data_IF_696743038001
#
_entry.id   IF_696743038001
#
_cell.length_a   1.000
_cell.length_b   1.000
_cell.length_c   1.000
_cell.angle_alpha   90.00
_cell.angle_beta   90.00
_cell.angle_gamma   90.00
#
_symmetry.space_group_name_H-M   'P 1'
#
loop_
_entity.id
_entity.type
_entity.pdbx_description
1 polymer ?
#
# COMPACT_ATOMS: atom_id res chain seq x y z
N UNK A 1 6.66 8.71 10.97
CA UNK A 1 6.29 8.80 9.55
C UNK A 1 4.73 8.42 9.28
N UNK A 2 4.13 8.90 9.03
CA UNK A 2 2.37 8.54 8.61
C UNK A 2 2.57 7.32 7.40
N UNK A 3 1.57 6.38 7.44
CA UNK A 3 1.22 5.49 6.54
C UNK A 3 0.60 5.79 5.05
N UNK A 4 0.53 6.63 4.90
CA UNK A 4 0.34 7.59 3.71
C UNK A 4 1.55 8.19 2.83
N UNK A 5 2.38 8.41 3.55
CA UNK A 5 4.16 8.61 2.97
C UNK A 5 4.51 7.26 2.60
N UNK A 6 4.71 6.66 3.04
CA UNK A 6 5.10 4.92 2.60
C UNK A 6 4.59 4.63 1.08
N UNK A 7 2.74 4.80 1.18
CA UNK A 7 2.32 4.68 0.05
C UNK A 7 2.39 5.67 -1.05
N UNK A 8 2.68 6.87 -1.02
CA UNK A 8 2.80 7.64 -1.92
C UNK A 8 4.51 7.55 -2.76
N UNK A 9 5.40 7.19 -1.58
CA UNK A 9 6.87 7.09 -1.50
C UNK A 9 6.91 6.09 -2.83
N UNK A 10 6.04 4.53 -2.68
CA UNK A 10 6.03 3.62 -2.97
C UNK A 10 5.49 4.05 -4.62
N UNK A 11 4.16 4.53 -4.79
CA UNK A 11 3.43 4.45 -5.93
C UNK A 11 4.46 5.69 -7.00
N UNK A 12 5.36 6.35 -5.98
CA UNK A 12 6.14 7.49 -7.01
C UNK A 12 7.24 7.08 -7.72
N UNK A 13 7.74 5.64 -6.51
CA UNK A 13 9.03 4.93 -7.05
C UNK A 13 8.90 3.97 -8.25
N UNK A 14 7.36 3.15 -8.14
CA UNK A 14 6.42 2.64 -9.77
C UNK A 14 6.77 2.98 -10.78
N UNK A 15 6.30 4.53 -10.51
CA UNK A 15 6.26 5.32 -11.15
C UNK A 15 7.42 5.50 -12.22
N UNK A 16 8.57 5.89 -11.29
CA UNK A 16 9.74 6.32 -11.96
C UNK A 16 10.24 5.19 -12.91
N UNK A 17 9.98 4.03 -12.16
CA UNK A 17 10.77 2.51 -12.53
C UNK A 17 9.83 2.24 -13.72
N UNK A 18 8.98 2.37 -14.26
CA UNK A 18 7.74 2.05 -15.08
C UNK A 18 8.57 2.66 -16.22
N UNK A 19 9.05 4.25 -15.97
CA UNK A 19 9.48 5.32 -17.29
C UNK A 19 10.78 4.70 -17.55
N UNK A 20 11.76 3.92 -16.37
CA UNK A 20 12.76 3.50 -16.49
C UNK A 20 13.35 2.36 -17.51
N UNK A 21 11.83 1.51 -17.34
CA UNK A 21 11.93 0.16 -18.09
C UNK A 21 12.23 -1.06 -17.21
N UNK A 22 11.66 -2.46 -16.95
CA UNK A 22 11.19 -3.28 -16.05
C UNK A 22 12.55 -3.92 -16.15
N UNK A 23 13.77 -3.70 -16.76
CA UNK A 23 14.94 -4.79 -16.53
C UNK A 23 15.91 -3.93 -15.42
N UNK A 24 15.55 -2.51 -15.19
CA UNK A 24 16.53 -1.97 -14.57
C UNK A 24 16.46 -1.74 -12.94
N UNK A 25 16.43 -2.93 -12.17
CA UNK A 25 16.09 -3.15 -10.91
C UNK A 25 18.11 -3.05 -10.23
N UNK A 26 18.63 -3.12 -8.95
CA UNK A 26 17.50 -1.67 -8.77
C UNK A 26 17.61 -0.28 -9.65
N UNK A 27 16.15 0.07 -9.58
CA UNK A 27 16.45 1.44 -10.28
C UNK A 27 17.05 2.40 -9.77
N UNK A 28 17.42 2.69 -8.56
CA UNK A 28 17.49 4.05 -7.48
C UNK A 28 18.98 3.09 -6.67
N UNK A 29 19.41 4.76 -6.28
CA UNK A 29 20.72 4.21 -5.25
C UNK A 29 20.07 4.14 -4.37
N UNK A 30 20.17 5.55 -3.47
CA UNK A 30 20.37 5.81 -1.74
C UNK A 30 18.93 6.68 -2.06
N UNK A 31 18.52 6.29 -0.92
CA UNK A 31 17.18 7.01 -0.10
C UNK A 31 16.99 7.07 1.02
N UNK A 32 17.25 8.56 1.78
CA UNK A 32 17.15 8.90 3.02
C UNK A 32 16.27 9.36 3.61
N UNK A 33 15.25 8.75 4.09
CA UNK A 33 14.12 9.41 4.90
C UNK A 33 14.68 10.35 6.22
N UNK A 34 14.14 11.46 5.26
CA UNK A 34 14.35 12.27 6.62
C UNK A 34 13.11 13.03 7.45
N UNK A 35 13.02 12.85 8.92
CA UNK A 35 11.85 12.92 9.62
C UNK A 35 12.75 14.65 10.12
N UNK A 36 11.48 15.55 9.99
CA UNK A 36 12.07 16.51 10.31
C UNK A 36 11.13 16.90 11.62
N UNK A 37 11.55 17.39 12.78
CA UNK A 37 10.90 17.95 13.65
C UNK A 37 10.96 16.57 14.96
N UNK A 38 11.93 15.61 15.02
CA UNK A 38 11.67 14.63 16.13
C UNK A 38 11.49 15.41 17.56
N UNK A 39 10.39 14.95 17.82
CA UNK A 39 10.22 15.35 19.51
C UNK A 39 10.44 13.88 20.56
N UNK A 40 10.41 13.18 19.81
CA UNK A 40 10.59 11.70 20.67
C UNK A 40 11.68 11.25 20.99
N UNK A 41 12.80 11.88 21.69
CA UNK A 41 14.30 11.79 22.05
C UNK A 41 14.72 10.61 22.77
N UNK A 42 13.63 10.18 23.86
CA UNK A 42 13.27 9.69 24.77
C UNK A 42 13.18 8.04 24.40
N UNK A 43 12.38 8.03 22.78
CA UNK A 43 12.11 6.84 22.41
C UNK A 43 13.76 6.05 21.55
N UNK A 44 13.97 7.02 20.72
CA UNK A 44 14.65 7.22 20.05
C UNK A 44 15.53 8.23 19.32
N UNK A 45 16.98 8.07 19.38
CA UNK A 45 17.68 10.19 19.43
C UNK A 45 17.54 10.04 18.03
N UNK A 46 17.98 11.51 18.15
CA UNK A 46 18.29 12.09 16.89
C UNK A 46 19.58 11.47 16.46
N UNK A 47 19.65 11.51 15.05
CA UNK A 47 20.72 10.79 13.58
C UNK A 47 20.21 9.79 13.54
N UNK A 48 21.09 9.19 12.65
CA UNK A 48 21.02 7.90 12.12
C UNK A 48 20.82 6.76 12.44
N UNK A 49 21.54 7.16 13.49
CA UNK A 49 21.20 5.38 14.55
C UNK A 49 20.03 5.25 15.15
N UNK A 50 19.16 6.54 15.75
CA UNK A 50 17.80 6.44 15.93
C UNK A 50 17.12 5.98 15.28
N UNK A 51 17.29 6.94 13.81
CA UNK A 51 16.21 6.55 12.43
C UNK A 51 16.30 5.05 12.42
N UNK A 52 17.33 4.45 12.55
CA UNK A 52 17.56 2.91 11.65
C UNK A 52 16.83 1.79 12.66
N UNK A 53 16.71 2.49 14.08
CA UNK A 53 16.38 1.65 15.36
C UNK A 53 14.26 2.01 14.79
N UNK A 54 13.98 3.10 14.68
CA UNK A 54 12.84 3.93 14.59
C UNK A 54 12.00 3.23 13.05
N UNK A 55 13.06 3.04 12.04
CA UNK A 55 12.54 2.45 10.94
C UNK A 55 11.75 1.09 11.06
N UNK A 56 13.21 0.18 11.51
CA UNK A 56 13.20 -1.13 11.95
C UNK A 56 11.59 -1.31 12.88
N UNK A 57 11.73 -0.73 14.11
CA UNK A 57 10.43 -0.48 15.26
C UNK A 57 8.79 -0.66 14.08
N UNK A 58 9.27 0.35 13.18
CA UNK A 58 7.90 1.02 12.39
C UNK A 58 7.30 -0.21 11.23
N UNK A 59 8.54 -1.23 10.98
CA UNK A 59 8.05 -2.19 10.02
C UNK A 59 7.73 -3.29 10.74
N UNK A 60 8.42 -3.06 11.57
CA UNK A 60 8.05 -4.95 12.77
C UNK A 60 6.41 -4.34 13.17
N UNK A 61 6.12 -3.26 13.71
CA UNK A 61 4.72 -3.45 14.60
C UNK A 61 3.58 -3.25 13.56
N UNK A 62 4.08 -2.22 12.35
CA UNK A 62 2.65 -1.71 11.57
C UNK A 62 2.68 -2.72 9.73
N UNK A 63 2.88 -3.81 10.02
CA UNK A 63 2.71 -4.79 9.25
C UNK A 63 2.17 -5.47 9.21
N UNK A 64 0.90 -5.10 8.31
CA UNK A 64 0.07 -5.61 7.48
C UNK A 64 0.53 -6.47 6.12
N UNK A 65 0.12 -7.43 5.88
CA UNK A 65 0.56 -8.28 4.64
C UNK A 65 0.51 -7.75 3.01
N UNK A 66 -0.08 -6.47 3.21
CA UNK A 66 0.05 -5.26 1.94
C UNK A 66 1.29 -3.96 2.35
N UNK A 67 1.21 -3.82 3.47
CA UNK A 67 2.39 -3.16 4.04
C UNK A 67 4.41 -3.66 4.17
N UNK A 68 3.84 -4.65 4.38
CA UNK A 68 5.04 -6.12 3.93
C UNK A 68 5.33 -5.96 2.01
N UNK A 69 4.50 -5.89 1.45
CA UNK A 69 4.98 -5.49 -0.54
C UNK A 69 5.35 -4.20 -0.19
N UNK A 70 4.64 -3.54 0.27
CA UNK A 70 5.17 -1.85 -0.08
C UNK A 70 6.31 -1.86 0.48
N UNK A 71 6.62 -2.14 1.79
CA UNK A 71 8.48 -2.54 2.25
C UNK A 71 9.25 -2.83 1.19
N UNK A 72 8.86 -4.72 0.93
CA UNK A 72 9.86 -5.19 -0.21
C UNK A 72 9.69 -4.56 -1.39
N UNK A 73 8.82 -4.11 -2.16
CA UNK A 73 8.90 -3.06 -3.59
C UNK A 73 10.57 -2.34 -3.10
N UNK A 74 9.90 -1.05 -2.30
CA UNK A 74 11.10 -0.11 -1.58
C UNK A 74 12.13 -0.63 -1.45
N UNK A 75 12.47 -1.86 -1.15
CA UNK A 75 13.83 -2.77 -0.61
C UNK A 75 14.54 -2.75 -1.98
N UNK A 76 13.61 -3.35 -2.86
CA UNK A 76 14.32 -3.90 -3.94
C UNK A 76 13.99 -2.75 -5.15
N UNK A 77 13.20 -1.36 -5.21
CA UNK A 77 13.91 -0.33 -5.74
C UNK A 77 15.40 0.51 -5.68
N UNK A 78 15.66 0.41 -4.30
CA UNK A 78 16.56 0.90 -3.69
C UNK A 78 17.89 0.76 -3.15
N UNK A 79 18.89 0.60 -4.16
CA UNK A 79 20.52 -0.27 -3.29
C UNK A 79 20.68 0.08 -1.62
N UNK A 80 20.45 1.01 -1.31
CA UNK A 80 20.63 1.54 0.26
C UNK A 80 19.14 2.46 0.70
N UNK A 81 18.34 2.28 2.00
CA UNK A 81 17.64 2.41 2.39
C UNK A 81 17.69 3.18 3.94
N UNK A 82 17.91 4.64 4.25
CA UNK A 82 18.15 4.95 5.50
C UNK A 82 17.55 6.00 5.77
N UNK A 83 17.20 5.88 7.23
CA UNK A 83 16.38 7.09 8.08
C UNK A 83 17.72 7.83 8.79
N UNK A 84 17.20 9.18 8.85
CA UNK A 84 17.43 10.10 10.35
C UNK A 84 16.27 10.81 10.57
N UNK A 85 16.93 11.05 11.76
CA UNK A 85 16.08 11.88 12.80
C UNK A 85 16.45 13.16 12.85
N UNK A 86 15.71 14.13 12.55
CA UNK A 86 16.47 15.49 12.81
C UNK A 86 15.38 16.25 14.41
N UNK A 87 16.09 16.89 15.03
CA UNK A 87 15.96 17.60 16.22
C UNK A 87 14.84 18.81 15.24
N UNK A 88 13.77 19.61 15.94
CA UNK A 88 13.20 20.54 15.85
C UNK A 88 14.41 21.88 15.22
N UNK A 89 14.27 22.65 14.98
CA UNK A 89 15.12 23.52 14.17
C UNK A 89 14.77 25.15 14.96
N UNK A 90 13.74 25.04 15.79
CA UNK A 90 13.55 26.15 16.45
C UNK A 90 12.35 25.95 17.83
N UNK A 91 12.92 26.83 18.86
CA UNK A 91 11.69 27.15 19.87
C UNK A 91 10.41 27.63 19.34
N UNK A 92 9.05 27.17 19.43
CA UNK A 92 7.78 27.45 19.07
C UNK A 92 7.37 28.47 17.91
N UNK A 93 8.11 29.84 18.16
CA UNK A 93 7.89 31.30 17.74
C UNK A 93 9.01 31.53 16.44
N UNK A 94 8.73 31.70 15.52
CA UNK A 94 10.07 31.93 14.45
C UNK A 94 10.13 33.72 14.89
N UNK A 95 11.23 34.38 15.26
CA UNK A 95 11.54 36.27 15.32
C UNK A 95 11.40 36.08 13.74
N UNK A 96 10.89 37.25 13.32
CA UNK A 96 10.54 38.47 12.55
C UNK A 96 11.73 38.35 11.54
N UNK A 97 12.12 38.21 10.34
CA UNK A 97 13.06 38.77 9.74
C UNK A 97 14.09 37.27 10.02
N UNK A 98 13.79 36.05 10.07
CA UNK A 98 14.98 34.95 10.02
C UNK A 98 14.75 34.91 8.45
N UNK A 99 16.39 34.37 8.41
CA UNK A 99 17.08 34.47 7.09
C UNK A 99 18.17 33.78 7.15
N UNK A 100 18.33 32.36 8.28
CA UNK A 100 19.06 31.40 8.24
C UNK A 100 20.07 31.70 9.19
N UNK A 101 20.41 32.41 10.12
CA UNK A 101 21.06 33.35 11.14
C UNK A 101 21.02 31.68 11.66
N UNK A 102 22.37 31.10 12.16
CA UNK A 102 22.89 29.95 12.87
C UNK A 102 22.87 29.98 14.33
N UNK A 103 23.05 31.34 14.86
CA UNK A 103 22.67 31.55 16.18
C UNK A 103 20.96 31.81 16.79
N UNK A 104 20.38 31.69 16.09
CA UNK A 104 18.52 31.50 16.05
C UNK A 104 18.43 30.01 15.99
N UNK A 105 19.32 29.20 15.91
CA UNK A 105 18.72 27.97 16.12
C UNK A 105 18.99 26.97 17.26
N UNK A 106 18.82 25.51 17.09
CA UNK A 106 18.45 25.44 18.44
C UNK A 106 19.87 24.55 18.46
N UNK A 107 21.07 24.32 19.04
CA UNK A 107 22.16 23.62 19.05
C UNK A 107 21.91 22.14 18.86
N UNK A 108 21.36 21.68 19.37
CA UNK A 108 20.85 20.05 18.58
C UNK A 108 20.43 20.00 17.29
N UNK A 109 19.78 21.28 16.56
CA UNK A 109 19.82 20.98 15.49
C UNK A 109 20.98 21.33 14.61
N UNK A 110 21.67 21.96 15.28
CA UNK A 110 22.89 22.17 14.42
C UNK A 110 23.84 20.95 14.71
N UNK A 111 23.89 20.26 15.52
CA UNK A 111 24.46 19.18 15.99
C UNK A 111 23.93 17.89 14.90
N UNK A 112 22.72 17.99 14.15
CA UNK A 112 21.87 17.14 13.72
C UNK A 112 22.64 17.19 12.12
N UNK A 113 22.90 18.44 12.02
CA UNK A 113 23.31 19.08 10.71
C UNK A 113 24.74 19.02 10.45
N UNK A 114 25.59 18.70 11.39
CA UNK A 114 26.52 18.33 11.65
C UNK A 114 27.07 17.02 10.97
N UNK A 115 25.78 15.95 11.72
CA UNK A 115 25.93 14.95 11.45
C UNK A 115 25.44 14.26 10.18
N UNK A 116 24.08 14.37 9.70
CA UNK A 116 23.87 14.85 8.07
C UNK A 116 24.44 15.12 6.95
N UNK A 117 24.57 16.39 7.11
CA UNK A 117 25.22 16.96 6.11
C UNK A 117 26.71 16.49 5.36
N UNK A 118 28.01 15.95 6.11
CA UNK A 118 28.58 15.42 5.58
C UNK A 118 28.21 13.55 5.05
N UNK A 119 27.11 13.28 5.76
CA UNK A 119 27.09 11.85 5.33
C UNK A 119 26.70 11.69 3.88
N UNK A 120 25.55 12.92 3.70
CA UNK A 120 25.08 13.20 2.03
C UNK A 120 25.94 13.30 1.31
N UNK A 121 26.79 14.25 1.63
CA UNK A 121 27.46 15.07 0.53
C UNK A 121 29.09 13.91 0.69
N UNK A 122 29.27 13.65 1.52
CA UNK A 122 30.54 12.43 1.44
C UNK A 122 30.56 11.44 0.84
N UNK A 123 28.65 10.78 0.64
CA UNK A 123 28.81 9.18 -0.07
C UNK A 123 28.10 9.27 -1.53
N UNK A 124 28.33 10.58 -2.36
CA UNK A 124 27.81 11.24 -3.61
C UNK A 124 29.11 10.34 -4.04
N UNK A 125 28.42 9.22 -4.34
CA UNK A 125 29.38 8.05 -5.68
C UNK A 125 29.31 8.69 -7.17
N UNK A 126 30.22 8.52 -7.62
CA UNK A 126 30.05 9.28 -9.32
C UNK A 126 29.40 8.21 -10.13
N UNK A 127 28.47 8.44 -10.98
CA UNK A 127 27.34 8.17 -11.56
C UNK A 127 28.04 7.47 -12.82
N UNK A 128 28.61 6.37 -12.89
CA UNK A 128 29.04 5.46 -13.50
C UNK A 128 28.39 5.55 -14.94
N UNK A 129 27.19 5.43 -14.66
CA UNK A 129 26.46 5.53 -16.11
C UNK A 129 26.36 6.59 -17.06
N UNK A 130 26.32 7.62 -16.02
CA UNK A 130 25.74 8.67 -16.83
C UNK A 130 27.38 9.67 -16.53
N UNK A 131 28.34 9.73 -17.20
CA UNK A 131 28.87 10.57 -16.74
C UNK A 131 29.38 11.90 -17.15
N UNK A 132 28.42 12.19 -18.13
CA UNK A 132 28.32 14.10 -18.49
C UNK A 132 27.00 14.35 -18.09
N UNK A 133 26.92 15.90 -18.12
CA UNK A 133 25.74 16.48 -18.02
C UNK A 133 24.80 16.44 -18.88
N UNK A 134 26.00 16.52 -20.65
CA UNK A 134 24.74 15.97 -21.31
C UNK A 134 24.09 14.82 -21.37
N UNK A 135 24.76 13.72 -20.66
CA UNK A 135 23.74 12.37 -20.73
C UNK A 135 23.01 12.46 -19.96
N UNK A 136 23.16 13.37 -18.37
CA UNK A 136 22.23 13.71 -17.88
C UNK A 136 20.94 14.24 -18.39
N UNK A 137 21.37 15.50 -19.19
CA UNK A 137 19.71 16.04 -19.45
C UNK A 137 19.35 15.35 -20.61
N UNK A 138 20.00 14.55 -21.51
CA UNK A 138 19.48 13.54 -22.38
C UNK A 138 18.65 12.98 -21.59
N UNK A 139 18.86 11.57 -20.74
CA UNK A 139 17.57 11.26 -19.73
C UNK A 139 16.62 11.99 -18.81
N UNK A 140 17.57 13.08 -18.41
CA UNK A 140 15.58 14.16 -17.78
C UNK A 140 14.88 14.06 -19.03
N UNK A 141 15.52 14.62 -20.31
CA UNK A 141 14.49 14.83 -21.19
C UNK A 141 13.35 13.94 -21.48
N UNK A 142 14.15 12.16 -21.84
CA UNK A 142 13.48 11.04 -22.56
C UNK A 142 12.74 10.40 -20.88
N UNK A 143 12.94 10.45 -19.68
CA UNK A 143 12.41 10.23 -18.60
C UNK A 143 11.05 11.27 -18.62
N UNK A 144 11.38 12.62 -18.94
CA UNK A 144 9.89 13.40 -18.87
C UNK A 144 8.90 13.47 -19.77
N UNK A 145 8.91 12.64 -21.07
CA UNK A 145 8.54 12.93 -22.08
C UNK A 145 7.78 11.22 -21.89
N UNK A 146 8.92 10.21 -21.69
CA UNK A 146 7.79 9.57 -21.37
C UNK A 146 6.71 9.43 -19.78
N UNK A 147 7.22 10.33 -18.92
CA UNK A 147 6.63 10.12 -17.45
C UNK A 147 5.26 10.88 -17.90
N UNK A 148 5.38 11.80 -19.24
CA UNK A 148 3.90 12.84 -19.64
C UNK A 148 3.03 12.02 -20.46
N UNK A 149 4.05 11.32 -21.24
CA UNK A 149 2.90 10.23 -21.98
C UNK A 149 1.79 9.02 -20.93
N UNK A 150 2.53 9.33 -20.14
CA UNK A 150 2.07 7.80 -18.84
C UNK A 150 0.33 8.49 -18.62
N UNK A 151 -0.39 7.50 -18.38
CA UNK A 151 -1.56 7.72 -17.78
C UNK A 151 -1.32 8.37 -16.45
N UNK A 152 -1.97 9.37 -15.46
CA UNK A 152 -1.93 10.08 -14.30
C UNK A 152 -1.87 9.50 -13.26
N UNK A 153 -0.73 9.92 -12.42
CA UNK A 153 -0.90 9.07 -11.13
C UNK A 153 -2.06 8.25 -10.29
N UNK A 154 -2.78 9.59 -10.23
CA UNK A 154 -4.18 9.49 -9.78
C UNK A 154 -5.36 8.46 -10.70
N UNK A 155 -5.32 8.75 -11.95
CA UNK A 155 -6.12 7.49 -12.17
C UNK A 155 -5.04 6.03 -11.98
N UNK A 156 -3.78 5.95 -12.11
CA UNK A 156 -2.81 4.35 -11.71
C UNK A 156 -3.55 4.13 -10.04
N UNK A 157 -4.10 5.44 -9.16
CA UNK A 157 -4.38 5.32 -7.81
C UNK A 157 -5.60 4.39 -8.23
N UNK A 158 -6.90 4.78 -8.54
CA UNK A 158 -7.69 4.64 -8.91
C UNK A 158 -7.99 3.03 -9.46
N UNK A 159 -7.03 2.65 -10.44
CA UNK A 159 -7.06 1.37 -11.19
C UNK A 159 -6.46 0.40 -10.02
N UNK A 160 -5.44 0.81 -9.01
CA UNK A 160 -4.83 0.12 -8.06
C UNK A 160 -5.87 -0.25 -6.82
N UNK A 161 -7.26 0.85 -6.99
CA UNK A 161 -8.32 0.71 -6.02
C UNK A 161 -9.35 -0.25 -6.72
N UNK A 162 -8.97 -0.24 -8.04
CA UNK A 162 -10.20 -1.10 -8.78
C UNK A 162 -9.31 -2.56 -8.56
N UNK A 163 -7.96 -2.88 -8.61
CA UNK A 163 -7.44 -4.01 -8.45
C UNK A 163 -7.74 -4.70 -6.88
N UNK A 164 -7.65 -3.92 -5.50
CA UNK A 164 -8.15 -4.20 -4.39
C UNK A 164 -9.46 -4.59 -3.86
N UNK A 165 -10.54 -3.95 -4.75
CA UNK A 165 -11.57 -3.89 -5.20
C UNK A 165 -11.68 -5.08 -5.38
N UNK A 166 -11.43 -5.95 -6.59
CA UNK A 166 -11.28 -7.09 -7.13
C UNK A 166 -10.79 -8.19 -6.63
N UNK A 167 -9.63 -8.10 -5.53
CA UNK A 167 -9.24 -8.67 -4.74
C UNK A 167 -10.11 -9.31 -3.64
N UNK A 168 -10.73 -7.77 -2.85
CA UNK A 168 -11.65 -8.24 -2.02
C UNK A 168 -12.77 -8.88 -2.74
N UNK A 169 -13.58 -8.42 -3.57
CA UNK A 169 -14.53 -9.23 -4.03
C UNK A 169 -14.29 -11.19 -4.03
N UNK A 170 -13.29 -10.71 -5.12
CA UNK A 170 -12.75 -12.70 -4.86
C UNK A 170 -12.67 -13.26 -3.98
N UNK A 171 -12.41 -12.69 -2.89
CA UNK A 171 -12.13 -13.26 -1.50
C UNK A 171 -13.87 -13.25 -0.65
N UNK A 172 -14.21 -12.28 -1.01
CA UNK A 172 -15.63 -12.63 -0.43
C UNK A 172 -16.47 -13.89 -1.31
N UNK A 173 -16.56 -13.73 -2.41
CA UNK A 173 -16.76 -14.66 -3.30
C UNK A 173 -16.61 -15.93 -3.04
N UNK A 174 -15.31 -16.50 -2.81
CA UNK A 174 -14.59 -17.52 -1.97
C UNK A 174 -15.56 -17.68 -0.60
N UNK A 175 -15.36 -16.84 0.20
CA UNK A 175 -15.64 -17.17 1.67
C UNK A 175 -17.32 -17.72 1.27
N UNK A 176 -18.41 -17.02 0.45
CA UNK A 176 -19.39 -17.92 0.42
C UNK A 176 -19.39 -18.91 -0.09
N UNK A 177 -18.71 -19.13 -1.19
CA UNK A 177 -18.68 -20.79 -1.90
C UNK A 177 -18.26 -21.72 -0.58
N UNK A 178 -17.24 -20.94 -0.24
CA UNK A 178 -16.76 -21.81 1.61
C UNK A 178 -18.15 -22.45 1.78
N UNK A 179 -18.52 -21.76 2.39
CA UNK A 179 -20.01 -21.71 3.64
C UNK A 179 -21.12 -22.79 2.41
N UNK A 180 -21.19 -22.67 1.48
CA UNK A 180 -22.08 -23.54 0.63
C UNK A 180 -21.55 -24.85 0.78
N UNK A 181 -20.10 -25.01 0.02
CA UNK A 181 -19.56 -25.96 0.12
C UNK A 181 -19.52 -27.06 1.63
N UNK A 182 -19.47 -26.29 3.10
CA UNK A 182 -19.61 -26.91 3.93
C UNK A 182 -20.93 -27.29 4.69
N UNK A 183 -21.59 -26.33 3.84
CA UNK A 183 -23.64 -26.93 3.71
C UNK A 183 -24.23 -28.14 2.90
N UNK A 184 -23.23 -28.07 2.21
CA UNK A 184 -23.65 -29.31 1.10
C UNK A 184 -22.66 -30.37 0.81
N UNK A 185 -21.73 -31.00 2.12
CA UNK A 185 -21.02 -31.73 1.84
C UNK A 185 -21.51 -33.08 1.29
N UNK A 186 -22.34 -33.70 1.20
CA UNK A 186 -23.04 -34.27 0.41
C UNK A 186 -24.36 -33.51 -1.14
N UNK A 187 -24.03 -33.53 -1.90
CA UNK A 187 -24.63 -32.34 -2.87
C UNK A 187 -25.50 -33.67 -3.51
N UNK A 188 -25.61 -34.80 -3.38
CA UNK A 188 -27.08 -35.99 -3.78
C UNK A 188 -27.81 -36.29 -2.63
N UNK A 189 -28.03 -35.15 -1.43
CA UNK A 189 -29.09 -35.28 -0.51
C UNK A 189 -29.81 -33.83 -0.18
N UNK A 190 -31.22 -33.64 -0.63
CA UNK A 190 -31.87 -32.52 -0.78
C UNK A 190 -31.85 -31.57 1.01
N UNK A 191 -31.88 -30.58 1.14
CA UNK A 191 -32.01 -29.65 2.13
C UNK A 191 -33.01 -29.20 2.38
N UNK A 192 -33.63 -29.22 3.46
CA UNK A 192 -34.76 -28.25 3.81
C UNK A 192 -34.47 -26.91 3.35
N UNK A 193 -35.85 -26.06 2.36
CA UNK A 193 -35.77 -25.56 1.74
C UNK A 193 -35.80 -24.09 2.65
N UNK A 194 -35.95 -23.87 4.11
CA UNK A 194 -36.20 -23.08 4.91
C UNK A 194 -34.56 -22.84 5.33
N UNK A 195 -33.88 -23.78 5.84
CA UNK A 195 -32.94 -24.04 6.72
C UNK A 195 -32.14 -23.21 5.34
N UNK A 196 -32.21 -23.67 4.05
CA UNK A 196 -31.04 -23.71 3.20
C UNK A 196 -31.37 -22.23 3.03
N UNK A 197 -32.16 -21.53 3.04
CA UNK A 197 -32.25 -19.94 2.63
C UNK A 197 -31.54 -19.08 3.89
N UNK A 198 -32.16 -19.46 5.33
CA UNK A 198 -31.26 -19.34 6.38
C UNK A 198 -29.73 -19.35 6.35
N UNK A 199 -29.46 -20.49 5.82
CA UNK A 199 -27.92 -20.45 5.66
C UNK A 199 -27.18 -19.59 4.78
N UNK A 200 -27.99 -19.51 3.57
CA UNK A 200 -27.55 -18.88 2.31
C UNK A 200 -26.95 -17.08 3.10
N UNK A 201 -28.14 -16.69 3.62
CA UNK A 201 -28.57 -15.30 3.98
C UNK A 201 -27.10 -15.17 5.39
N UNK A 202 -26.86 -15.77 5.98
CA UNK A 202 -25.88 -16.14 6.73
C UNK A 202 -24.47 -15.91 6.11
N UNK A 203 -24.15 -16.70 5.12
CA UNK A 203 -23.26 -16.98 4.28
C UNK A 203 -23.00 -15.79 3.00
N UNK A 204 -24.04 -14.56 3.01
CA UNK A 204 -24.35 -13.97 2.33
C UNK A 204 -23.76 -12.37 2.89
N UNK A 205 -24.23 -12.67 4.28
CA UNK A 205 -24.08 -11.89 5.46
C UNK A 205 -22.39 -11.80 6.04
N UNK A 206 -21.85 -12.91 5.96
CA UNK A 206 -20.32 -13.05 6.40
C UNK A 206 -19.33 -12.99 5.00
N UNK A 207 -19.88 -13.08 3.96
CA UNK A 207 -19.10 -12.56 2.82
C UNK A 207 -19.13 -10.84 2.67
N UNK A 208 -20.31 -10.06 2.62
CA UNK A 208 -20.69 -9.00 2.58
C UNK A 208 -19.61 -8.54 3.86
N UNK A 209 -19.70 -8.76 4.88
CA UNK A 209 -19.19 -8.12 6.01
C UNK A 209 -17.24 -8.22 5.85
N UNK A 210 -16.82 -9.67 5.56
CA UNK A 210 -15.41 -9.51 5.04
C UNK A 210 -14.92 -8.94 3.83
N UNK A 211 -15.84 -8.93 2.63
CA UNK A 211 -15.69 -7.82 1.73
C UNK A 211 -15.40 -6.15 2.40
N UNK A 212 -16.40 -5.49 2.97
CA UNK A 212 -16.52 -4.45 3.94
C UNK A 212 -14.91 -4.64 4.72
N UNK A 213 -14.78 -5.21 5.61
CA UNK A 213 -13.84 -5.39 6.52
C UNK A 213 -11.81 -5.39 5.72
N UNK A 214 -12.03 -5.98 4.84
CA UNK A 214 -10.94 -6.42 3.50
C UNK A 214 -10.54 -4.81 3.23
N UNK A 215 -9.04 -4.27 4.27
CA UNK A 215 -8.77 -3.18 4.20
C UNK A 215 -7.99 -2.66 2.42
N UNK A 216 -8.75 -1.32 2.70
CA UNK A 216 -8.44 -0.82 1.21
C UNK A 216 -7.72 0.89 0.91
N UNK A 217 -7.07 1.02 0.12
CA UNK A 217 -6.50 2.47 0.09
C UNK A 217 -7.53 3.58 -0.57
N UNK A 218 -7.55 4.71 0.41
CA UNK A 218 -8.32 5.75 -0.16
C UNK A 218 -9.79 6.11 0.68
N UNK A 219 -10.19 7.46 -0.24
CA UNK A 219 -11.66 7.83 0.43
C UNK A 219 -12.82 7.21 -0.53
N UNK A 220 -12.70 6.52 -1.33
CA UNK A 220 -13.88 5.76 -2.48
C UNK A 220 -13.28 4.10 -2.47
N UNK A 221 -12.62 3.77 -2.05
CA UNK A 221 -12.27 2.33 -1.89
C UNK A 221 -13.18 1.34 -1.88
N UNK A 222 -14.36 1.83 -0.58
CA UNK A 222 -15.73 0.68 -0.61
C UNK A 222 -17.03 1.47 -1.32
N UNK A 223 -17.09 1.82 -2.35
CA UNK A 223 -18.30 2.52 -2.62
C UNK A 223 -19.95 1.31 -2.17
N UNK A 224 -20.73 2.29 -1.97
CA UNK A 224 -22.05 1.69 -1.28
C UNK A 224 -22.30 0.43 -3.04
N UNK A 225 -22.23 0.88 -3.96
CA UNK A 225 -22.67 0.38 -5.22
C UNK A 225 -21.71 -0.73 -5.30
N UNK A 226 -20.22 -0.95 -5.11
CA UNK A 226 -19.43 -2.00 -5.05
C UNK A 226 -20.34 -3.04 -4.22
N UNK A 227 -20.73 -2.45 -2.82
CA UNK A 227 -21.23 -3.26 -1.87
C UNK A 227 -22.70 -4.05 -2.61
N UNK A 228 -23.60 -3.41 -2.85
CA UNK A 228 -24.59 -3.56 -3.68
C UNK A 228 -24.85 -4.65 -4.94
N UNK A 229 -23.41 -4.45 -5.91
CA UNK A 229 -23.41 -5.19 -6.89
C UNK A 229 -22.87 -6.56 -6.16
N UNK A 230 -21.94 -6.69 -5.46
CA UNK A 230 -21.45 -8.17 -4.78
C UNK A 230 -23.05 -8.77 -3.83
N UNK A 231 -23.83 -8.14 -3.44
CA UNK A 231 -24.96 -8.93 -2.91
C UNK A 231 -25.91 -9.07 -3.75
N UNK A 232 -26.11 -8.54 -4.76
CA UNK A 232 -27.19 -8.72 -6.50
C UNK A 232 -26.27 -10.32 -6.75
N UNK A 233 -24.99 -10.45 -6.91
CA UNK A 233 -24.42 -11.84 -7.75
C UNK A 233 -24.92 -12.55 -6.26
N UNK A 234 -24.37 -12.80 -5.28
CA UNK A 234 -24.92 -13.83 -3.84
C UNK A 234 -26.21 -14.39 -3.83
N UNK A 235 -26.58 -13.21 -3.78
CA UNK A 235 -28.42 -13.27 -3.94
C UNK A 235 -29.12 -14.55 -5.23
N UNK A 236 -27.79 -14.14 -6.73
CA UNK A 236 -28.51 -15.07 -7.92
C UNK A 236 -27.73 -16.12 -7.59
N UNK A 237 -26.50 -16.52 -7.11
CA UNK A 237 -26.17 -17.93 -6.45
C UNK A 237 -26.52 -18.06 -5.09
N UNK A 238 -27.36 -17.83 -4.65
CA UNK A 238 -28.34 -18.26 -3.43
C UNK A 238 -29.65 -19.24 -4.39
N UNK A 239 -30.44 -18.12 -5.13
CA UNK A 239 -31.35 -18.38 -6.15
C UNK A 239 -30.89 -19.66 -6.81
N UNK A 240 -29.97 -19.84 -7.25
CA UNK A 240 -29.93 -21.14 -8.12
C UNK A 240 -29.32 -22.20 -7.42
N UNK A 241 -28.83 -21.85 -6.09
CA UNK A 241 -28.63 -23.29 -5.22
C UNK A 241 -29.75 -24.01 -4.59
N UNK A 242 -31.12 -22.52 -4.27
CA UNK A 242 -32.68 -23.20 -3.62
C UNK A 242 -33.35 -24.03 -5.41
N UNK A 243 -33.24 -23.38 -6.28
CA UNK A 243 -33.75 -24.27 -7.08
C UNK A 243 -32.83 -25.45 -8.00
N UNK A 244 -31.41 -25.61 -7.73
CA UNK A 244 -31.22 -26.85 -7.93
C UNK A 244 -31.41 -27.80 -6.66
N UNK A 245 -31.46 -27.22 -5.16
CA UNK A 245 -32.19 -28.18 -4.59
C UNK A 245 -33.58 -28.64 -4.67
N UNK A 246 -34.35 -28.27 -5.04
CA UNK A 246 -36.03 -28.05 -5.18
C UNK A 246 -35.89 -29.35 -6.44
N UNK A 247 -35.17 -29.17 -7.18
CA UNK A 247 -35.28 -30.12 -8.91
C UNK A 247 -34.21 -31.69 -8.15
N UNK A 248 -33.65 -31.32 -7.00
CA UNK A 248 -33.10 -32.74 -6.50
C UNK A 248 -34.50 -33.48 -5.74
N UNK A 249 -34.87 -32.28 -4.62
CA UNK A 249 -36.35 -32.56 -4.22
C UNK A 249 -37.38 -33.68 -4.95
N UNK A 250 -37.81 -33.35 -6.00
CA UNK A 250 -38.39 -33.81 -7.22
C UNK A 250 -38.08 -34.72 -8.12
N UNK A 251 -36.60 -34.81 -7.96
CA UNK A 251 -35.75 -36.16 -8.96
C UNK A 251 -35.89 -35.63 -10.54
N UNK A 252 -35.47 -34.75 -10.41
CA UNK A 252 -35.90 -33.75 -11.97
C UNK A 252 -33.86 -33.43 -11.75
N UNK A 253 -33.29 -33.50 -10.92
CA UNK A 253 -32.32 -33.09 -11.08
C UNK A 253 -31.43 -34.78 -10.50
N UNK A 254 -30.17 -35.68 -11.36
CA UNK A 254 -29.53 -36.55 -10.67
C UNK A 254 -28.22 -35.92 -10.99
N UNK A 255 -27.46 -35.82 -10.24
CA UNK A 255 -26.00 -35.22 -10.26
C UNK A 255 -25.20 -36.47 -10.55
N UNK A 256 -24.33 -36.58 -11.12
CA UNK A 256 -23.38 -37.81 -11.65
C UNK A 256 -22.59 -38.04 -10.74
#
# INVERSE_FOLDING_TARGET
>A
MQKNDLNHLHLCTENGLSALGSENLPGFKKLVLLIRDWEHRTTHECGFAGGEQYMNNYFFENMTKHDSQVEQSLRSSFTDITCFLMSKHMYSRQPEGFAGQLNLLEEDFLLCLDKLIPRIVKNVKENTVLQTGSQLFSRFVTSFETLKNMAPIVNRIDSQNVSYNRTAHNLAVAQYCKSMTDLTKDDTIPIDPKILREEIEKAVEKAVRLFKETKRMGRNACSAESVERLKKELDLHGRIRVNDNDRLRTGELQRK
#
